data_IF_092517380998
#
_entry.id   IF_092517380998
#
_cell.length_a   1.000
_cell.length_b   1.000
_cell.length_c   1.000
_cell.angle_alpha   90.00
_cell.angle_beta   90.00
_cell.angle_gamma   90.00
#
_symmetry.space_group_name_H-M   'P 1'
#
loop_
_entity.id
_entity.type
_entity.pdbx_description
1 polymer ?
#
# COMPACT_ATOMS: atom_id res chain seq x y z
N UNK A 1 6.89 3.35 18.08
CA UNK A 1 6.29 2.45 17.88
C UNK A 1 5.42 2.37 17.31
N UNK A 2 4.60 1.47 16.53
CA UNK A 2 3.89 1.73 15.36
C UNK A 2 2.13 1.64 15.34
N UNK A 3 1.61 3.03 14.93
CA UNK A 3 0.45 3.22 15.47
C UNK A 3 -0.88 2.13 15.58
N UNK A 4 -1.25 2.56 16.50
CA UNK A 4 -2.61 1.27 17.03
C UNK A 4 -4.01 1.87 17.02
N UNK A 5 -4.73 0.87 16.54
CA UNK A 5 -5.98 1.66 16.62
C UNK A 5 -6.68 1.70 17.63
N UNK A 6 -8.05 2.09 18.43
CA UNK A 6 -8.47 2.29 18.86
C UNK A 6 -9.74 1.17 19.02
N UNK A 7 -10.22 0.94 20.07
CA UNK A 7 -11.45 -0.25 19.90
C UNK A 7 -12.80 0.53 19.53
N UNK A 8 -13.12 1.94 19.19
CA UNK A 8 -14.26 2.07 18.38
C UNK A 8 -13.77 2.14 16.94
N UNK A 9 -12.49 2.51 16.33
CA UNK A 9 -12.13 1.81 15.19
C UNK A 9 -12.14 0.71 14.64
N UNK A 10 -11.56 -0.36 15.68
CA UNK A 10 -12.09 -1.69 15.33
C UNK A 10 -13.47 -2.30 15.12
N UNK A 11 -14.33 -1.42 16.11
CA UNK A 11 -15.78 -1.76 16.30
C UNK A 11 -16.50 -1.22 15.21
N UNK A 12 -16.16 0.29 14.42
CA UNK A 12 -16.56 0.85 13.28
C UNK A 12 -15.82 -0.64 11.83
N UNK A 13 -15.00 -0.77 11.82
CA UNK A 13 -14.67 -1.62 10.62
C UNK A 13 -15.48 -2.98 11.09
N UNK A 14 -15.63 -3.38 12.14
CA UNK A 14 -16.75 -4.84 12.30
C UNK A 14 -17.91 -4.18 11.78
N UNK A 15 -18.39 -3.59 12.53
CA UNK A 15 -20.09 -3.01 12.04
C UNK A 15 -20.35 -2.14 10.63
N UNK A 16 -19.65 -1.88 9.99
CA UNK A 16 -19.67 -1.07 8.85
C UNK A 16 -18.62 -1.95 7.23
N UNK A 17 -17.59 -2.35 8.12
CA UNK A 17 -16.88 -2.95 6.70
C UNK A 17 -15.58 -1.92 6.38
N UNK A 18 -15.59 -1.12 6.82
CA UNK A 18 -14.73 0.19 6.50
C UNK A 18 -14.33 1.03 8.24
N UNK A 19 -13.18 1.52 7.76
CA UNK A 19 -12.52 2.91 9.07
C UNK A 19 -11.48 3.38 8.60
N UNK A 20 -11.73 4.86 9.10
CA UNK A 20 -10.65 5.74 8.32
C UNK A 20 -9.92 6.10 10.08
N UNK A 21 -8.76 5.51 10.38
CA UNK A 21 -7.92 5.70 11.65
C UNK A 21 -7.32 7.60 11.79
N UNK A 22 -7.13 7.65 12.27
CA UNK A 22 -6.48 8.96 13.33
C UNK A 22 -5.12 8.77 12.74
N UNK A 23 -4.80 8.28 12.03
CA UNK A 23 -3.25 8.35 11.11
C UNK A 23 -3.18 8.69 10.07
N UNK A 24 -2.35 9.05 9.27
CA UNK A 24 -1.40 9.82 8.52
C UNK A 24 -0.46 9.23 8.28
N UNK A 25 0.09 9.01 6.86
CA UNK A 25 1.51 8.71 6.66
C UNK A 25 2.43 9.71 6.92
N UNK A 26 3.51 9.53 7.47
CA UNK A 26 4.88 10.73 7.34
C UNK A 26 4.64 11.59 5.87
N UNK A 27 5.25 12.55 6.09
CA UNK A 27 4.93 13.88 4.55
C UNK A 27 6.40 13.17 4.03
N UNK A 28 7.72 13.02 4.62
CA UNK A 28 8.35 11.98 4.03
C UNK A 28 8.38 10.61 2.93
N UNK A 29 7.00 9.78 3.79
CA UNK A 29 7.04 8.58 2.75
C UNK A 29 5.94 8.69 1.87
N UNK A 30 5.06 10.11 2.46
CA UNK A 30 4.04 10.72 1.65
C UNK A 30 5.07 11.24 -0.45
N UNK A 31 5.83 12.20 0.48
CA UNK A 31 6.85 12.49 -0.85
C UNK A 31 7.40 11.57 -1.58
N UNK A 32 8.09 10.41 -0.87
CA UNK A 32 9.09 9.10 -1.52
C UNK A 32 7.79 8.68 -2.77
N UNK A 33 6.44 8.29 -2.08
CA UNK A 33 5.26 7.62 -2.60
C UNK A 33 5.18 8.93 -4.09
N UNK A 34 4.91 9.90 -4.14
CA UNK A 34 4.70 10.49 -5.09
C UNK A 34 6.23 10.87 -6.11
N UNK A 35 7.08 10.76 -5.71
CA UNK A 35 8.62 10.10 -6.33
C UNK A 35 8.36 9.31 -7.24
N UNK A 36 8.39 7.87 -6.34
CA UNK A 36 8.32 6.81 -7.25
C UNK A 36 6.87 6.74 -8.05
N UNK A 37 5.78 7.25 -7.73
CA UNK A 37 4.90 7.18 -8.69
C UNK A 37 5.40 8.13 -10.07
N UNK A 38 5.66 9.34 -10.02
CA UNK A 38 6.28 9.75 -11.17
C UNK A 38 7.17 8.75 -12.10
N UNK A 39 8.13 8.28 -11.30
CA UNK A 39 9.38 6.97 -12.39
C UNK A 39 8.34 6.28 -12.46
N UNK A 40 7.21 5.35 -11.73
CA UNK A 40 6.66 4.32 -12.66
C UNK A 40 5.89 4.73 -13.62
N UNK A 41 4.96 5.90 -13.71
CA UNK A 41 4.46 6.12 -15.09
C UNK A 41 5.46 6.41 -16.25
N UNK A 42 6.89 7.45 -15.76
CA UNK A 42 7.43 7.32 -16.71
C UNK A 42 8.19 6.13 -17.45
N UNK A 43 8.60 4.90 -16.56
CA UNK A 43 9.27 3.80 -17.02
C UNK A 43 8.13 2.93 -17.70
N UNK A 44 6.72 3.29 -17.84
CA UNK A 44 5.66 2.35 -18.37
C UNK A 44 4.90 3.45 -19.09
N UNK A 45 5.64 4.38 -19.52
CA UNK A 45 4.28 4.86 -20.50
C UNK A 45 3.96 3.92 -21.81
N UNK A 46 4.86 3.33 -22.17
CA UNK A 46 4.55 2.61 -23.45
C UNK A 46 3.23 1.23 -23.45
N UNK A 47 3.02 1.30 -22.03
CA UNK A 47 2.19 0.40 -22.34
C UNK A 47 0.77 0.45 -21.99
N UNK A 48 0.74 1.54 -22.28
CA UNK A 48 -1.11 1.80 -23.27
C UNK A 48 -2.45 1.94 -22.31
N UNK A 49 -1.99 1.19 -21.20
CA UNK A 49 -3.29 1.24 -20.30
C UNK A 49 -3.46 1.78 -19.26
N UNK A 50 -4.58 1.93 -18.80
CA UNK A 50 -4.60 2.99 -17.73
C UNK A 50 -4.81 2.67 -16.22
N UNK A 51 -4.48 1.34 -15.76
CA UNK A 51 -3.54 0.54 -14.88
C UNK A 51 -2.78 -0.11 -14.82
N UNK A 52 -1.76 -0.30 -13.96
CA UNK A 52 -0.72 -0.60 -13.48
C UNK A 52 -0.66 -1.58 -12.87
N UNK A 53 -0.88 -3.07 -12.82
CA UNK A 53 -0.91 -4.17 -12.28
C UNK A 53 0.69 -4.89 -11.40
N UNK A 54 0.70 -4.74 -10.20
CA UNK A 54 1.44 -5.79 -9.51
C UNK A 54 3.10 -4.23 -9.62
N UNK A 55 3.03 -2.99 -9.14
CA UNK A 55 3.94 -2.24 -9.58
C UNK A 55 4.88 -2.04 -7.64
N UNK A 56 4.65 -3.12 -7.25
CA UNK A 56 5.78 -4.34 -6.18
C UNK A 56 6.52 -5.27 -6.85
N UNK A 57 6.49 -5.14 -7.69
CA UNK A 57 6.92 -6.68 -8.49
C UNK A 57 8.10 -5.90 -8.77
N UNK A 58 9.40 -6.24 -9.30
CA UNK A 58 10.63 -6.10 -9.37
C UNK A 58 11.17 -6.50 -10.71
N UNK A 59 10.42 -7.37 -10.95
CA UNK A 59 10.42 -8.27 -11.95
C UNK A 59 8.78 -7.73 -12.73
N UNK A 60 9.08 -7.41 -14.15
CA UNK A 60 8.06 -7.68 -14.84
C UNK A 60 6.80 -8.52 -14.69
N UNK A 61 5.40 -8.14 -14.09
CA UNK A 61 4.61 -9.81 -14.38
C UNK A 61 3.58 -9.63 -15.75
N UNK A 62 2.78 -10.41 -15.99
CA UNK A 62 2.01 -10.59 -16.75
C UNK A 62 1.84 -9.19 -17.64
N UNK A 63 1.38 -8.23 -17.15
CA UNK A 63 1.09 -6.83 -17.92
C UNK A 63 2.39 -6.01 -18.55
N UNK A 64 3.40 -6.73 -17.74
CA UNK A 64 4.82 -6.14 -18.30
C UNK A 64 5.65 -5.00 -17.55
N UNK A 65 4.27 -4.53 -16.79
CA UNK A 65 4.87 -3.20 -15.37
C UNK A 65 6.20 -3.34 -15.06
N UNK A 66 7.02 -2.26 -14.93
CA UNK A 66 8.08 -2.06 -14.63
C UNK A 66 8.04 -1.81 -13.28
N UNK A 67 8.02 -2.36 -11.89
CA UNK A 67 7.48 -2.16 -11.11
C UNK A 67 8.95 -1.62 -9.84
N UNK A 68 9.27 -1.53 -8.80
CA UNK A 68 9.75 -1.73 -7.69
C UNK A 68 9.75 -1.63 -6.60
N UNK A 69 10.63 -1.87 -5.59
CA UNK A 69 10.55 -2.50 -4.85
C UNK A 69 9.75 -1.72 -3.30
N UNK A 70 10.22 -0.23 -3.75
CA UNK A 70 9.70 1.12 -2.74
C UNK A 70 8.06 0.41 -2.83
N UNK A 71 7.52 0.42 -3.74
CA UNK A 71 5.60 -0.09 -3.51
C UNK A 71 5.98 -1.31 -2.49
N UNK A 72 6.63 -2.15 -2.86
CA UNK A 72 6.65 -3.17 -1.59
C UNK A 72 7.00 -2.83 -0.14
N UNK A 73 7.84 -1.97 -0.13
CA UNK A 73 7.97 -0.96 1.26
C UNK A 73 6.66 -0.12 1.99
N UNK A 74 6.27 0.41 0.44
CA UNK A 74 4.89 1.17 1.46
C UNK A 74 4.03 0.50 1.26
N UNK A 75 3.32 -0.55 0.74
CA UNK A 75 2.44 -1.55 0.94
C UNK A 75 2.60 -2.25 2.43
N UNK A 76 3.72 -2.40 3.19
CA UNK A 76 4.41 -3.07 4.32
C UNK A 76 4.81 -2.26 5.30
N UNK A 77 4.37 -1.01 4.89
CA UNK A 77 4.79 0.21 6.19
C UNK A 77 4.18 -0.36 7.64
N UNK A 78 5.68 0.11 8.91
CA UNK A 78 4.82 -0.55 9.98
C UNK A 78 3.76 -0.39 10.81
N UNK A 79 3.18 1.18 10.50
CA UNK A 79 1.59 1.49 10.57
C UNK A 79 1.01 1.06 10.18
N UNK A 80 1.18 0.65 8.40
CA UNK A 80 -0.21 0.07 8.44
C UNK A 80 -0.45 -1.50 8.29
N UNK A 81 0.99 -2.13 8.90
CA UNK A 81 0.95 -3.59 9.12
C UNK A 81 0.41 -3.74 10.64
N UNK A 82 0.49 -2.87 11.28
CA UNK A 82 0.20 -3.03 12.78
C UNK A 82 -1.47 -2.61 12.64
N UNK A 83 -2.34 -1.86 11.85
CA UNK A 83 -3.19 -1.51 11.63
C UNK A 83 -4.34 -2.92 10.80
N UNK A 84 -3.69 -3.08 10.41
CA UNK A 84 -4.14 -4.84 9.49
C UNK A 84 -4.19 -5.42 10.14
N UNK A 85 -3.14 -5.98 10.95
CA UNK A 85 -2.59 -7.37 11.62
C UNK A 85 -4.08 -7.17 12.96
N UNK A 86 -4.51 -6.15 13.37
CA UNK A 86 -5.44 -6.16 14.21
C UNK A 86 -6.65 -6.32 13.96
N UNK A 87 -6.72 -6.02 12.64
CA UNK A 87 -8.22 -6.33 11.99
C UNK A 87 -8.00 -7.47 11.27
N UNK A 88 -7.57 -8.27 11.22
CA UNK A 88 -7.45 -9.62 10.65
C UNK A 88 -6.31 -10.66 10.42
N UNK A 89 -5.50 -10.27 11.61
CA UNK A 89 -4.30 -10.92 12.21
C UNK A 89 -2.94 -10.79 11.51
N UNK A 90 -1.86 -11.59 12.37
CA UNK A 90 -0.74 -11.10 11.64
C UNK A 90 -0.06 -11.75 10.28
N UNK A 91 -0.61 -12.85 9.79
CA UNK A 91 -0.48 -13.62 8.82
C UNK A 91 -0.93 -13.04 7.36
N UNK A 92 -0.17 -11.88 7.28
CA UNK A 92 -0.80 -10.46 6.22
C UNK A 92 -0.12 -11.33 4.79
N UNK A 93 -1.09 -11.54 3.72
CA UNK A 93 -0.62 -11.52 2.16
C UNK A 93 -0.59 -10.36 1.58
N UNK A 94 0.33 -9.67 1.27
CA UNK A 94 0.16 -8.64 -0.51
C UNK A 94 -0.22 -9.16 -1.26
N UNK A 95 -1.67 -9.37 -1.51
CA UNK A 95 -2.45 -10.02 -2.72
C UNK A 95 -2.15 -9.64 -4.08
N UNK A 96 -2.62 -7.92 -3.88
CA UNK A 96 -2.03 -7.29 -5.14
C UNK A 96 -1.93 -5.92 -5.19
N UNK A 97 -1.20 -5.21 -5.64
CA UNK A 97 -1.27 -3.66 -5.70
C UNK A 97 -1.47 -2.89 -6.91
N UNK A 98 -2.12 -2.25 -7.60
CA UNK A 98 -2.83 -1.40 -8.30
C UNK A 98 -2.83 0.29 -8.57
#
# INVERSE_FOLDING_TARGET
MPHRMTEAEIQTYREKGYVVPDYALPDDVLSAMRDEYEKLLADNRDLGSDFLLGPHQEKPGTQGVKGSRAWFDFATHPDLMEMAAQLIGDDIILWGTT
#
